data_IF_537250653106
#
_entry.id   IF_537250653106
#
_cell.length_a   1.000
_cell.length_b   1.000
_cell.length_c   1.000
_cell.angle_alpha   90.00
_cell.angle_beta   90.00
_cell.angle_gamma   90.00
#
_symmetry.space_group_name_H-M   'P 1'
#
loop_
_entity.id
_entity.type
_entity.pdbx_description
1 polymer ?
#
# COMPACT_ATOMS: atom_id res chain seq x y z
N UNK A 1 23.39 1.02 19.48
CA UNK A 1 22.99 2.80 18.89
C UNK A 1 22.02 2.56 18.27
N UNK A 2 20.07 2.61 18.46
CA UNK A 2 19.47 2.73 17.75
C UNK A 2 18.90 3.59 16.89
N UNK A 3 19.21 4.85 16.55
CA UNK A 3 19.43 5.70 15.84
C UNK A 3 19.96 5.28 14.59
N UNK A 4 20.67 5.10 14.36
CA UNK A 4 21.49 4.24 12.62
C UNK A 4 20.27 3.14 12.33
N UNK A 5 19.33 2.46 12.84
CA UNK A 5 18.67 1.00 12.28
C UNK A 5 17.14 1.72 11.65
N UNK A 6 17.29 0.90 10.58
CA UNK A 6 15.91 1.09 9.76
C UNK A 6 15.94 -0.25 8.98
N UNK A 7 14.52 -0.22 9.02
CA UNK A 7 13.59 -1.45 8.38
C UNK A 7 12.99 -1.48 6.75
N UNK A 8 13.71 -1.87 6.17
CA UNK A 8 13.57 -1.66 4.43
C UNK A 8 12.30 -2.61 3.69
N UNK A 9 11.59 -3.31 3.92
CA UNK A 9 11.24 -3.96 3.47
C UNK A 9 10.57 -4.23 2.07
N UNK A 10 10.90 -5.15 1.25
CA UNK A 10 10.85 -5.37 -0.21
C UNK A 10 9.60 -5.94 -0.12
N UNK A 11 8.45 -5.90 -1.31
CA UNK A 11 7.51 -6.84 -1.98
C UNK A 11 8.07 -8.21 -2.14
N UNK A 12 7.62 -9.05 -2.21
CA UNK A 12 7.63 -10.21 -2.83
C UNK A 12 7.47 -9.93 -4.31
N UNK A 13 8.57 -11.29 -5.33
CA UNK A 13 8.85 -10.66 -6.23
C UNK A 13 9.42 -9.40 -6.62
N UNK A 14 10.45 -8.93 -5.69
CA UNK A 14 10.86 -7.47 -6.15
C UNK A 14 11.52 -7.28 -7.04
N UNK A 15 11.93 -8.31 -8.48
CA UNK A 15 11.92 -8.12 -9.82
C UNK A 15 11.32 -7.62 -10.61
N UNK A 16 9.77 -7.56 -10.06
CA UNK A 16 8.95 -7.69 -10.65
C UNK A 16 7.54 -6.29 -10.27
N UNK A 17 7.58 -6.56 -9.09
CA UNK A 17 6.83 -5.40 -8.09
C UNK A 17 7.79 -4.67 -7.53
N UNK A 18 7.69 -3.07 -8.23
CA UNK A 18 9.12 -2.21 -7.56
C UNK A 18 8.37 -1.42 -6.82
N UNK A 19 7.61 -1.86 -6.25
CA UNK A 19 6.98 -1.22 -4.72
C UNK A 19 8.56 -1.69 -3.90
N UNK A 20 9.09 -0.66 -2.80
CA UNK A 20 9.47 -0.34 -1.44
C UNK A 20 8.24 -0.20 -0.55
N UNK A 21 8.16 -1.62 0.40
CA UNK A 21 7.18 -1.42 1.08
C UNK A 21 7.25 -0.18 2.30
N UNK A 22 7.89 -0.33 3.15
CA UNK A 22 7.85 0.49 4.20
C UNK A 22 9.53 0.45 4.94
N UNK A 23 9.99 2.25 4.79
CA UNK A 23 10.83 2.61 5.91
C UNK A 23 10.33 2.80 7.18
N UNK A 24 10.79 1.73 8.21
CA UNK A 24 10.09 2.07 9.45
C UNK A 24 11.79 2.98 10.56
N UNK A 25 10.73 3.72 11.41
CA UNK A 25 11.33 4.88 12.10
C UNK A 25 10.77 5.01 13.54
N UNK A 26 11.46 3.99 14.16
CA UNK A 26 11.22 4.11 15.95
C UNK A 26 11.60 5.80 16.18
N UNK A 27 13.59 5.95 16.29
CA UNK A 27 14.01 6.28 16.67
C UNK A 27 15.11 6.68 15.88
N UNK A 28 15.02 6.30 14.48
CA UNK A 28 15.84 6.82 13.45
C UNK A 28 15.80 7.99 13.14
N UNK A 29 17.53 8.50 12.58
CA UNK A 29 17.43 10.04 12.56
C UNK A 29 17.01 10.42 11.24
N UNK A 30 16.09 11.42 11.40
CA UNK A 30 15.73 11.94 9.73
C UNK A 30 16.75 11.51 9.05
N UNK A 31 18.18 12.71 8.65
CA UNK A 31 18.96 12.48 7.86
C UNK A 31 19.01 10.67 7.44
N UNK A 32 19.12 9.95 8.11
CA UNK A 32 19.19 8.48 7.63
C UNK A 32 17.62 8.00 7.02
N UNK A 33 16.72 8.72 7.52
CA UNK A 33 15.87 8.14 6.57
C UNK A 33 15.58 8.47 4.81
N UNK A 34 15.95 9.91 5.01
CA UNK A 34 16.34 10.96 3.47
C UNK A 34 16.76 10.21 2.64
N UNK A 35 18.09 9.65 3.27
CA UNK A 35 19.61 8.73 2.70
C UNK A 35 18.75 7.65 1.98
N UNK A 36 18.52 6.52 2.73
CA UNK A 36 17.46 5.49 2.43
C UNK A 36 16.66 5.57 1.02
N UNK A 37 15.89 6.85 1.50
CA UNK A 37 14.76 7.12 0.45
C UNK A 37 15.54 7.85 -1.09
N UNK A 38 16.35 8.15 -0.76
CA UNK A 38 17.40 8.52 -1.93
C UNK A 38 17.77 7.54 -2.72
N UNK A 39 18.59 6.29 -1.76
CA UNK A 39 18.93 5.47 -2.45
C UNK A 39 18.23 4.55 -3.40
N UNK A 40 16.75 4.62 -3.01
CA UNK A 40 16.06 3.86 -4.00
C UNK A 40 15.19 4.62 -4.95
N UNK A 41 15.21 6.15 -4.87
CA UNK A 41 14.82 7.22 -5.62
C UNK A 41 15.80 7.49 -6.80
N UNK A 42 16.50 6.53 -7.16
CA UNK A 42 17.27 6.91 -8.28
C UNK A 42 16.75 6.90 -9.68
N UNK A 43 17.74 7.85 -10.81
CA UNK A 43 16.79 8.10 -11.83
C UNK A 43 16.77 6.23 -12.55
N UNK A 44 15.54 6.25 -13.29
CA UNK A 44 15.43 4.64 -13.62
C UNK A 44 15.22 3.52 -12.54
N UNK A 45 15.41 4.01 -11.33
CA UNK A 45 14.60 3.42 -11.01
C UNK A 45 13.16 2.67 -10.64
N UNK A 46 12.39 1.69 -10.31
CA UNK A 46 11.19 1.86 -10.49
C UNK A 46 10.65 1.51 -9.04
N UNK A 47 11.23 1.71 -8.36
CA UNK A 47 11.63 1.57 -6.54
C UNK A 47 10.51 2.81 -6.55
N UNK A 48 9.51 2.84 -5.66
CA UNK A 48 8.59 3.74 -5.08
C UNK A 48 8.91 3.62 -3.43
N UNK A 49 9.65 4.34 -2.53
CA UNK A 49 9.38 4.16 -1.26
C UNK A 49 8.48 4.92 -0.58
N UNK A 50 7.68 4.24 0.26
CA UNK A 50 6.76 4.55 1.55
C UNK A 50 7.62 4.78 2.83
N UNK A 51 7.34 5.70 3.12
CA UNK A 51 8.21 5.79 4.97
C UNK A 51 7.07 6.00 5.85
N UNK A 52 7.33 5.28 6.73
CA UNK A 52 6.10 5.16 7.96
C UNK A 52 6.60 5.22 9.44
N UNK A 53 6.02 6.58 9.65
CA UNK A 53 6.62 6.81 11.20
C UNK A 53 6.50 5.85 12.47
N UNK A 54 4.97 5.37 12.25
CA UNK A 54 4.55 4.41 13.49
C UNK A 54 5.04 3.13 12.64
N UNK A 55 5.47 2.19 14.22
CA UNK A 55 5.78 0.75 13.71
C UNK A 55 3.62 -0.05 14.35
N UNK A 56 3.09 -0.51 13.25
CA UNK A 56 2.24 -1.11 12.77
C UNK A 56 2.71 -2.73 12.76
N UNK A 57 1.88 -3.19 14.00
CA UNK A 57 2.42 -4.76 13.40
C UNK A 57 1.64 -5.06 11.83
N UNK A 58 2.70 -6.04 11.42
CA UNK A 58 2.32 -6.69 10.07
C UNK A 58 2.72 -5.19 8.96
N UNK A 59 3.02 -4.56 9.42
CA UNK A 59 3.11 -2.97 8.44
C UNK A 59 1.39 -2.79 7.97
N UNK A 60 0.75 -1.35 7.43
CA UNK A 60 -0.12 -1.14 7.18
C UNK A 60 -0.88 -1.57 6.23
N UNK A 61 -0.18 -1.95 5.30
CA UNK A 61 -0.49 -2.33 3.50
C UNK A 61 -0.76 -4.23 3.58
N UNK A 62 -0.10 -4.99 4.56
CA UNK A 62 -0.50 -6.12 4.68
C UNK A 62 -2.10 -5.89 5.62
N UNK A 63 -2.64 -4.83 6.16
CA UNK A 63 -3.82 -4.52 7.09
C UNK A 63 -5.01 -4.26 5.75
N UNK A 64 -4.45 -3.65 4.45
CA UNK A 64 -5.23 -3.56 3.27
C UNK A 64 -6.02 -4.63 2.87
N UNK A 65 -4.59 -5.79 2.87
CA UNK A 65 -4.95 -6.92 2.18
C UNK A 65 -5.97 -7.82 3.46
N UNK A 66 -5.61 -8.22 4.22
CA UNK A 66 -6.96 -8.62 5.53
C UNK A 66 -8.30 -7.96 5.29
N UNK A 67 -8.36 -6.36 5.11
CA UNK A 67 -9.26 -5.81 4.80
C UNK A 67 -10.36 -6.59 3.71
N UNK A 68 -9.22 -6.61 3.14
CA UNK A 68 -10.40 -6.74 1.72
C UNK A 68 -10.52 -8.29 1.49
N UNK A 69 -9.81 -9.26 2.31
CA UNK A 69 -9.94 -10.75 2.38
C UNK A 69 -11.23 -10.82 3.64
N UNK A 70 -10.84 -10.18 4.82
CA UNK A 70 -12.20 -10.01 5.88
C UNK A 70 -13.85 -9.71 4.89
N UNK A 71 -13.72 -8.61 3.79
CA UNK A 71 -14.75 -7.88 3.26
C UNK A 71 -15.10 -9.30 2.26
N UNK A 72 -14.51 -9.93 1.48
CA UNK A 72 -14.82 -11.34 0.73
C UNK A 72 -15.48 -12.06 1.63
N UNK A 73 -15.11 -12.52 2.79
CA UNK A 73 -15.69 -13.54 3.55
C UNK A 73 -17.18 -13.00 4.03
N UNK A 74 -17.50 -11.63 3.86
CA UNK A 74 -18.82 -11.68 4.18
C UNK A 74 -19.50 -11.38 2.91
N UNK A 75 -19.13 -11.02 1.33
CA UNK A 75 -20.18 -10.97 0.26
C UNK A 75 -19.98 -12.59 0.19
N UNK A 76 -19.41 -13.71 0.68
CA UNK A 76 -19.14 -15.32 0.33
C UNK A 76 -20.74 -15.60 1.24
N UNK A 77 -20.37 -14.94 2.68
CA UNK A 77 -22.21 -15.44 3.27
C UNK A 77 -23.20 -15.28 2.86
N UNK A 78 -23.62 -13.67 1.95
CA UNK A 78 -24.49 -13.21 1.25
C UNK A 78 -24.71 -13.73 -0.57
N UNK A 79 -23.74 -14.89 -0.69
CA UNK A 79 -24.37 -15.97 -1.53
C UNK A 79 -23.14 -15.88 -2.95
N UNK A 80 -21.78 -14.68 -2.83
CA UNK A 80 -20.66 -14.50 -3.22
C UNK A 80 -20.28 -15.73 -3.92
N UNK A 81 -19.91 -16.05 -4.89
CA UNK A 81 -19.14 -17.19 -5.52
C UNK A 81 -17.78 -16.66 -5.36
N UNK A 82 -16.87 -17.73 -5.35
CA UNK A 82 -15.29 -17.53 -5.55
C UNK A 82 -14.86 -16.68 -6.89
N UNK A 83 -15.53 -17.34 -8.03
CA UNK A 83 -15.11 -16.96 -8.76
C UNK A 83 -16.08 -15.05 -9.17
N UNK A 84 -17.36 -15.04 -8.64
CA UNK A 84 -17.52 -13.77 -9.41
C UNK A 84 -17.12 -12.65 -8.08
N UNK A 85 -16.50 -12.97 -7.33
CA UNK A 85 -15.59 -12.57 -5.92
C UNK A 85 -14.23 -12.00 -6.19
N UNK A 86 -13.57 -12.91 -6.99
CA UNK A 86 -12.46 -13.04 -7.77
C UNK A 86 -12.81 -12.03 -8.78
N UNK A 87 -13.37 -11.99 -9.84
CA UNK A 87 -13.99 -11.09 -11.04
C UNK A 87 -14.15 -10.12 -10.46
N UNK A 88 -14.50 -9.46 -9.56
CA UNK A 88 -14.39 -8.36 -8.81
C UNK A 88 -13.53 -7.90 -8.31
N UNK A 89 -12.74 -8.74 -8.01
CA UNK A 89 -11.14 -8.72 -7.88
C UNK A 89 -10.23 -7.99 -9.06
N UNK A 90 -10.66 -8.27 -9.83
CA UNK A 90 -10.17 -8.42 -11.51
C UNK A 90 -10.78 -6.61 -11.49
N UNK A 91 -11.50 -6.41 -11.63
CA UNK A 91 -12.49 -4.74 -11.64
C UNK A 91 -11.64 -3.63 -10.53
N UNK A 92 -11.28 -4.24 -9.58
CA UNK A 92 -9.88 -3.62 -8.62
C UNK A 92 -8.71 -3.34 -9.55
N UNK A 93 -8.39 -3.69 -10.33
CA UNK A 93 -7.37 -3.58 -11.70
C UNK A 93 -6.97 -2.12 -11.88
N UNK A 94 -8.52 -1.02 -11.45
CA UNK A 94 -8.22 0.16 -11.48
C UNK A 94 -7.36 0.48 -10.45
N UNK A 95 -7.03 -0.23 -9.39
CA UNK A 95 -6.06 0.17 -8.64
C UNK A 95 -4.15 -0.34 -8.05
N UNK A 96 -4.38 -0.95 -10.20
CA UNK A 96 -3.12 -1.06 -10.67
C UNK A 96 -2.78 0.38 -11.47
N UNK A 97 -4.03 1.01 -11.45
CA UNK A 97 -3.60 2.07 -12.90
C UNK A 97 -3.33 3.56 -12.02
N UNK A 98 -4.63 3.79 -10.89
CA UNK A 98 -4.81 4.77 -9.67
C UNK A 98 -4.88 3.85 -8.69
N UNK A 99 -4.23 5.34 -7.75
CA UNK A 99 -4.72 4.44 -6.04
C UNK A 99 -6.05 4.46 -5.60
N UNK A 100 -6.74 4.17 -4.67
CA UNK A 100 -7.64 3.55 -4.28
C UNK A 100 -8.59 5.30 -4.26
N UNK A 101 -7.67 6.36 -3.35
CA UNK A 101 -8.34 7.69 -3.15
C UNK A 101 -8.25 8.17 -4.61
N UNK A 102 -7.96 8.25 -5.49
CA UNK A 102 -7.67 9.15 -7.09
C UNK A 102 -8.75 8.31 -7.75
N UNK A 103 -9.55 6.70 -7.55
CA UNK A 103 -10.15 6.35 -7.80
C UNK A 103 -11.96 6.70 -7.60
N UNK A 104 -11.71 7.05 -6.10
CA UNK A 104 -13.05 7.53 -5.71
C UNK A 104 -12.82 8.97 -5.65
N UNK A 105 -11.90 10.06 -5.88
CA UNK A 105 -12.13 11.56 -6.23
C UNK A 105 -12.46 11.57 -7.76
N UNK A 106 -12.24 10.68 -8.41
CA UNK A 106 -12.54 10.84 -10.04
C UNK A 106 -14.09 10.21 -10.29
N UNK A 107 -14.65 9.51 -9.27
CA UNK A 107 -15.90 8.31 -9.10
C UNK A 107 -17.11 10.17 -8.46
N UNK A 108 -16.92 10.22 -7.72
CA UNK A 108 -17.97 11.38 -7.06
C UNK A 108 -18.48 12.43 -7.35
N UNK A 109 -17.82 13.29 -8.22
CA UNK A 109 -18.13 14.56 -9.14
C UNK A 109 -17.54 15.50 -8.09
N UNK A 110 -18.46 16.62 -7.97
CA UNK A 110 -17.82 17.66 -7.44
C UNK A 110 -17.23 17.74 -5.65
N UNK A 111 -18.09 16.60 -4.87
CA UNK A 111 -17.90 16.38 -3.45
C UNK A 111 -16.35 15.71 -3.16
N UNK A 112 -15.82 14.79 -4.19
CA UNK A 112 -14.89 14.16 -4.63
C UNK A 112 -14.69 13.07 -3.28
N UNK A 113 -13.41 12.72 -2.87
CA UNK A 113 -13.37 11.68 -1.59
C UNK A 113 -14.08 12.83 -0.35
N UNK A 114 -14.04 13.77 -0.02
CA UNK A 114 -14.65 14.53 0.78
C UNK A 114 -16.27 14.15 1.09
N UNK A 115 -16.80 13.25 -0.17
CA UNK A 115 -18.02 13.15 0.30
C UNK A 115 -18.66 11.68 0.95
N UNK A 116 -17.10 10.84 0.97
CA UNK A 116 -17.13 9.26 1.30
C UNK A 116 -17.19 9.46 3.05
N UNK A 117 -16.32 10.19 3.75
CA UNK A 117 -16.18 10.22 5.11
C UNK A 117 -16.41 11.18 5.66
#
# INVERSE_FOLDING_TARGET
DRTRLLVAHPFNLAHIMPLLRTILTLKTLPKLVEFARACFSVPGSRHRPVVTRNETPDFWDKRLVFVLLRGARICRRCGGSRYNLGGQSWSTLRWAGNNIFENYQQRDGEGGIGAFF
#
